data_IF_052170454711
#
_entry.id   IF_052170454711
#
_cell.length_a   1.000
_cell.length_b   1.000
_cell.length_c   1.000
_cell.angle_alpha   90.00
_cell.angle_beta   90.00
_cell.angle_gamma   90.00
#
_symmetry.space_group_name_H-M   'P 1'
#
loop_
_entity.id
_entity.type
_entity.pdbx_description
1 polymer ?
#
# COMPACT_ATOMS: atom_id res chain seq x y z
N UNK A 1 -10.57 29.85 22.52
CA UNK A 1 -10.10 28.37 22.14
C UNK A 1 -9.16 28.36 21.37
N UNK A 2 -7.88 27.44 22.03
CA UNK A 2 -6.89 27.50 21.55
C UNK A 2 -6.33 26.79 19.96
N UNK A 3 -5.84 27.72 19.32
CA UNK A 3 -5.62 27.26 17.80
C UNK A 3 -4.65 26.05 18.12
N UNK A 4 -4.74 24.80 17.83
CA UNK A 4 -3.65 23.29 17.45
C UNK A 4 -3.46 23.69 16.03
N UNK A 5 -1.64 23.78 16.08
CA UNK A 5 -1.04 23.72 14.84
C UNK A 5 -1.07 21.90 14.50
N UNK A 6 -1.02 21.19 13.25
CA UNK A 6 -0.79 20.19 13.23
C UNK A 6 -0.19 19.89 11.64
N UNK A 7 0.45 19.18 11.24
CA UNK A 7 0.87 18.52 9.64
C UNK A 7 1.25 17.17 9.47
N UNK A 8 1.29 17.14 8.07
CA UNK A 8 1.01 15.29 7.83
C UNK A 8 1.91 15.54 6.26
N UNK A 9 2.19 14.43 6.24
CA UNK A 9 3.78 14.30 5.18
C UNK A 9 2.44 13.58 4.16
N UNK A 10 2.93 13.22 2.33
CA UNK A 10 2.90 11.76 1.73
C UNK A 10 4.10 12.37 0.92
N UNK A 11 4.06 10.52 0.38
CA UNK A 11 5.07 10.63 -0.48
C UNK A 11 4.37 10.12 -2.25
N UNK A 12 4.95 10.03 -2.81
CA UNK A 12 4.79 9.40 -4.09
C UNK A 12 4.39 8.00 -4.28
N UNK A 13 3.62 7.54 -5.83
CA UNK A 13 4.11 6.15 -6.34
C UNK A 13 5.61 5.61 -5.88
N UNK A 14 6.26 6.54 -6.42
CA UNK A 14 8.08 6.24 -6.58
C UNK A 14 8.47 6.25 -5.37
N UNK A 15 8.04 6.14 -4.34
CA UNK A 15 8.88 6.16 -3.31
C UNK A 15 9.13 4.70 -3.16
N UNK A 16 10.24 4.57 -2.68
CA UNK A 16 10.64 3.00 -2.93
C UNK A 16 9.69 2.22 -1.97
N UNK A 17 9.11 2.41 -0.49
CA UNK A 17 7.88 2.09 0.17
C UNK A 17 6.64 2.22 -0.68
N UNK A 18 6.58 3.27 -1.29
CA UNK A 18 5.02 3.19 -2.27
C UNK A 18 5.27 1.83 -3.60
N UNK A 19 6.55 1.58 -3.94
CA UNK A 19 6.47 1.01 -5.04
C UNK A 19 6.35 -0.29 -4.34
N UNK A 20 7.06 -0.48 -3.23
CA UNK A 20 7.15 -1.74 -2.48
C UNK A 20 5.18 -2.44 -2.18
N UNK A 21 4.44 -1.09 -1.33
CA UNK A 21 3.10 -1.05 -1.03
C UNK A 21 2.71 -1.45 -3.26
N UNK A 22 2.84 -1.01 -3.54
CA UNK A 22 2.38 -1.41 -5.18
C UNK A 22 2.14 -2.88 -5.78
N UNK A 23 3.67 -3.48 -5.40
CA UNK A 23 4.34 -4.57 -6.15
C UNK A 23 2.88 -5.46 -5.09
N UNK A 24 3.06 -5.43 -3.97
CA UNK A 24 2.55 -6.55 -2.94
C UNK A 24 0.70 -6.43 -3.19
N UNK A 25 0.26 -4.95 -3.71
CA UNK A 25 -0.87 -5.16 -4.04
C UNK A 25 -1.38 -5.98 -4.72
N UNK A 26 -0.58 -5.40 -6.52
CA UNK A 26 -0.67 -5.92 -7.51
C UNK A 26 -0.46 -7.75 -7.68
N UNK A 27 -0.01 -8.66 -6.86
CA UNK A 27 0.32 -9.86 -6.80
C UNK A 27 -1.31 -10.05 -5.66
N UNK A 28 -1.61 -9.51 -4.98
CA UNK A 28 -3.20 -9.73 -4.40
C UNK A 28 -4.32 -9.58 -5.30
N UNK A 29 -3.96 -8.79 -6.40
CA UNK A 29 -4.98 -8.51 -7.31
C UNK A 29 -5.12 -9.19 -8.04
N UNK A 30 -4.00 -9.98 -8.72
CA UNK A 30 -3.45 -10.87 -9.30
C UNK A 30 -4.31 -12.42 -9.18
N UNK A 31 -3.92 -12.49 -7.57
CA UNK A 31 -4.94 -13.44 -7.10
C UNK A 31 -5.91 -13.68 -6.93
N UNK A 32 -6.54 -12.39 -6.22
CA UNK A 32 -8.13 -12.54 -6.12
C UNK A 32 -8.81 -12.36 -7.24
N UNK A 33 -8.19 -11.96 -8.63
CA UNK A 33 -9.01 -12.00 -9.75
C UNK A 33 -9.24 -13.75 -10.29
N UNK A 34 -8.61 -14.54 -9.81
CA UNK A 34 -8.63 -15.61 -10.01
C UNK A 34 -9.22 -16.43 -8.84
N UNK A 35 -8.91 -16.51 -7.87
CA UNK A 35 -9.63 -17.10 -6.57
C UNK A 35 -10.06 -16.06 -5.66
N UNK A 36 -11.21 -15.58 -5.64
CA UNK A 36 -11.86 -14.79 -4.04
C UNK A 36 -11.12 -15.32 -2.97
N UNK A 37 -11.15 -16.18 -3.05
CA UNK A 37 -10.78 -16.92 -1.37
C UNK A 37 -8.58 -17.19 -1.19
N UNK A 38 -8.15 -16.61 -2.34
CA UNK A 38 -6.46 -16.51 -1.90
C UNK A 38 -6.15 -16.26 -0.31
N UNK A 39 -5.35 -16.75 0.22
CA UNK A 39 -4.41 -16.39 1.21
C UNK A 39 -3.69 -15.86 1.19
N UNK A 40 -3.42 -14.29 1.32
CA UNK A 40 -1.95 -14.19 0.16
C UNK A 40 -1.57 -12.87 1.66
N UNK A 41 -0.08 -13.25 1.36
CA UNK A 41 1.11 -12.26 3.01
C UNK A 41 2.31 -12.52 1.89
N UNK A 42 1.84 -11.29 1.02
CA UNK A 42 3.54 -11.34 0.11
C UNK A 42 3.71 -9.22 0.56
N UNK A 43 5.21 -9.71 1.04
CA UNK A 43 5.81 -8.68 0.97
C UNK A 43 7.18 -8.58 -0.04
N UNK A 44 7.72 -7.02 0.12
CA UNK A 44 8.78 -6.39 -0.99
C UNK A 44 9.28 -6.03 -0.68
N UNK A 45 10.66 -5.95 -0.50
CA UNK A 45 11.82 -5.05 -0.11
C UNK A 45 12.57 -4.60 -1.59
#
# INVERSE_FOLDING_TARGET
MSTRLFTSESVTEGHPDKICDAISDSVLDALLAKDPRSRVAVETL
#
